data_IF_393012586067
#
_entry.id   IF_393012586067
#
_cell.length_a   1.000
_cell.length_b   1.000
_cell.length_c   1.000
_cell.angle_alpha   90.00
_cell.angle_beta   90.00
_cell.angle_gamma   90.00
#
_symmetry.space_group_name_H-M   'P 1'
#
loop_
_entity.id
_entity.type
_entity.pdbx_description
1 polymer ?
#
# COMPACT_ATOMS: atom_id res chain seq x y z
N UNK A 1 -18.73 -44.57 15.77
CA UNK A 1 -17.62 -43.63 16.20
C UNK A 1 -18.20 -42.51 14.74
N UNK A 2 -18.80 -41.44 15.41
CA UNK A 2 -18.80 -40.45 14.90
C UNK A 2 -20.49 -40.04 13.14
N UNK A 3 -21.48 -40.51 13.15
CA UNK A 3 -22.60 -40.28 12.56
C UNK A 3 -22.53 -38.59 12.33
N UNK A 4 -21.98 -37.66 13.42
CA UNK A 4 -21.73 -36.35 14.01
C UNK A 4 -20.63 -35.49 13.33
N UNK A 5 -19.69 -36.01 13.27
CA UNK A 5 -18.30 -35.70 12.43
C UNK A 5 -18.55 -35.45 11.00
N UNK A 6 -19.13 -36.23 10.05
CA UNK A 6 -19.26 -35.72 8.66
C UNK A 6 -19.55 -35.18 8.49
N UNK A 7 -21.14 -34.26 8.92
CA UNK A 7 -21.44 -33.06 8.78
C UNK A 7 -20.65 -31.70 9.16
N UNK A 8 -19.76 -31.78 10.38
CA UNK A 8 -19.21 -30.98 10.77
C UNK A 8 -17.77 -30.65 9.76
N UNK A 9 -17.65 -31.54 9.45
CA UNK A 9 -15.92 -31.39 8.53
C UNK A 9 -16.79 -31.28 7.08
N UNK A 10 -17.57 -31.75 6.51
CA UNK A 10 -18.22 -31.20 5.19
C UNK A 10 -18.66 -29.65 5.47
N UNK A 11 -19.22 -29.17 6.76
CA UNK A 11 -19.52 -27.73 6.88
C UNK A 11 -18.00 -27.10 6.91
N UNK A 12 -16.83 -27.25 7.41
CA UNK A 12 -15.75 -27.23 7.71
C UNK A 12 -14.82 -26.80 6.48
N UNK A 13 -14.98 -27.78 5.64
CA UNK A 13 -14.50 -27.46 4.17
C UNK A 13 -14.95 -26.67 3.35
N UNK A 14 -16.60 -26.76 3.53
CA UNK A 14 -17.25 -25.82 2.67
C UNK A 14 -16.65 -24.01 2.57
N UNK A 15 -16.57 -24.03 4.66
CA UNK A 15 -16.29 -22.83 4.93
C UNK A 15 -14.96 -22.52 4.47
N UNK A 16 -13.69 -23.16 4.70
CA UNK A 16 -12.55 -22.79 4.24
C UNK A 16 -12.43 -22.74 2.99
N UNK A 17 -13.10 -23.51 1.76
CA UNK A 17 -13.44 -23.00 0.24
C UNK A 17 -13.79 -21.69 0.22
N UNK A 18 -14.78 -21.77 0.95
CA UNK A 18 -15.41 -19.94 0.34
C UNK A 18 -13.87 -18.87 0.70
N UNK A 19 -13.39 -19.06 2.45
CA UNK A 19 -12.34 -18.00 2.55
C UNK A 19 -11.32 -18.07 1.95
N UNK A 20 -10.70 -19.24 0.86
CA UNK A 20 -9.71 -19.52 0.18
C UNK A 20 -10.41 -18.54 -0.88
N UNK A 21 -11.37 -18.49 -1.83
CA UNK A 21 -11.90 -17.94 -3.16
C UNK A 21 -12.23 -16.68 -2.88
N UNK A 22 -12.42 -15.91 -1.45
CA UNK A 22 -12.31 -14.79 -0.82
C UNK A 22 -10.91 -14.24 -1.13
N UNK A 23 -10.37 -14.77 -0.22
CA UNK A 23 -8.89 -14.82 -0.71
C UNK A 23 -8.01 -14.67 -2.25
N UNK A 24 -8.52 -15.17 -2.75
CA UNK A 24 -7.60 -15.09 -4.15
C UNK A 24 -8.31 -14.31 -4.72
N UNK A 25 -9.22 -13.86 -4.36
CA UNK A 25 -10.56 -12.87 -5.31
C UNK A 25 -9.73 -11.47 -4.92
N UNK A 26 -9.21 -11.35 -3.98
CA UNK A 26 -8.61 -10.12 -3.04
C UNK A 26 -7.21 -10.08 -3.50
N UNK A 27 -6.91 -10.71 -3.73
CA UNK A 27 -5.23 -10.94 -4.26
C UNK A 27 -5.50 -10.45 -5.72
N UNK A 28 -6.38 -10.72 -6.03
CA UNK A 28 -6.49 -9.99 -7.91
C UNK A 28 -6.75 -8.50 -7.83
N UNK A 29 -7.34 -8.19 -7.47
CA UNK A 29 -7.79 -6.95 -7.12
C UNK A 29 -6.54 -6.08 -6.99
N UNK A 30 -5.33 -5.65 -6.23
CA UNK A 30 -4.73 -5.56 -6.43
C UNK A 30 -3.61 -4.87 -7.28
N UNK A 31 -3.55 -5.97 -7.61
CA UNK A 31 -2.97 -5.79 -9.05
C UNK A 31 -3.80 -5.30 -10.09
N UNK A 32 -4.75 -4.77 -9.98
CA UNK A 32 -5.49 -3.93 -11.12
C UNK A 32 -5.26 -2.54 -10.89
N UNK A 33 -5.40 -2.38 -9.40
CA UNK A 33 -5.24 -1.00 -8.84
C UNK A 33 -3.64 -0.52 -8.88
N UNK A 34 -2.74 -1.30 -9.94
CA UNK A 34 -1.88 -0.92 -10.00
C UNK A 34 -1.31 -0.65 -11.56
N UNK A 35 -2.52 -0.85 -12.62
CA UNK A 35 -2.33 0.00 -13.71
C UNK A 35 -2.19 1.51 -13.15
N UNK A 36 -0.93 1.71 -13.66
CA UNK A 36 -0.71 3.22 -13.62
C UNK A 36 -1.59 3.64 -14.85
N UNK A 37 -2.64 5.04 -14.23
CA UNK A 37 -3.49 5.62 -14.74
C UNK A 37 -2.66 5.89 -15.94
N UNK A 38 -3.09 5.79 -17.20
CA UNK A 38 -2.79 5.71 -18.51
C UNK A 38 -1.62 7.19 -18.72
N UNK A 39 -0.98 7.71 -18.13
CA UNK A 39 -0.21 8.81 -18.14
C UNK A 39 -0.11 9.06 -19.95
N UNK A 40 -0.81 8.67 -20.73
CA UNK A 40 -1.05 9.22 -22.02
C UNK A 40 -1.28 10.59 -21.82
N UNK A 41 -0.41 11.59 -21.89
CA UNK A 41 0.06 12.78 -21.54
C UNK A 41 -1.12 13.93 -21.43
N UNK A 42 -2.20 13.61 -20.60
CA UNK A 42 -3.35 14.58 -20.84
C UNK A 42 -3.41 14.81 -19.44
N UNK A 43 -2.77 14.16 -17.79
CA UNK A 43 -2.65 14.45 -16.68
C UNK A 43 -1.79 15.25 -16.38
N UNK A 44 -0.76 15.65 -16.89
CA UNK A 44 0.47 16.81 -17.22
C UNK A 44 -0.01 17.37 -18.29
N UNK A 45 -1.04 18.34 -18.70
CA UNK A 45 -1.12 19.09 -19.29
C UNK A 45 0.20 19.63 -19.67
N UNK A 46 0.10 19.73 -21.01
CA UNK A 46 1.19 20.99 -22.06
C UNK A 46 1.84 21.59 -21.02
N UNK A 47 3.20 20.92 -20.88
CA UNK A 47 4.83 21.44 -20.76
C UNK A 47 4.76 22.55 -21.05
N UNK A 48 4.09 23.59 -21.38
CA UNK A 48 4.36 24.96 -22.38
C UNK A 48 4.42 26.08 -21.42
N UNK A 49 5.78 25.70 -20.06
CA UNK A 49 5.58 26.55 -19.34
C UNK A 49 5.42 25.99 -18.26
N UNK A 50 6.51 25.69 -17.39
CA UNK A 50 6.86 25.83 -15.24
C UNK A 50 8.03 25.36 -15.41
N UNK A 51 9.26 26.00 -15.40
CA UNK A 51 10.59 25.80 -14.53
C UNK A 51 10.20 25.77 -12.81
N UNK A 52 8.65 26.44 -12.52
CA UNK A 52 8.56 26.54 -10.98
C UNK A 52 8.15 25.66 -10.36
N UNK A 53 7.48 24.26 -11.10
CA UNK A 53 6.60 23.03 -10.02
C UNK A 53 7.66 22.47 -9.86
N UNK A 54 9.09 22.34 -10.46
CA UNK A 54 10.26 21.24 -9.92
C UNK A 54 10.89 21.16 -8.78
N UNK A 55 10.82 23.11 -8.63
CA UNK A 55 11.34 23.80 -7.21
C UNK A 55 10.64 23.49 -6.32
N UNK A 56 9.27 23.75 -6.76
CA UNK A 56 8.24 23.42 -5.52
C UNK A 56 8.50 22.28 -5.18
N UNK A 57 8.12 21.10 -5.87
CA UNK A 57 8.13 19.86 -5.35
C UNK A 57 9.57 19.44 -4.57
N UNK A 58 10.81 19.92 -4.98
CA UNK A 58 11.88 19.73 -4.38
C UNK A 58 12.01 20.28 -3.21
N UNK A 59 11.34 21.79 -2.94
CA UNK A 59 11.15 22.22 -1.26
C UNK A 59 10.65 21.19 -0.68
N UNK A 60 9.01 20.93 -1.22
CA UNK A 60 7.99 20.23 -0.38
C UNK A 60 8.68 18.74 0.03
N UNK A 61 9.56 17.67 -0.67
CA UNK A 61 10.15 16.95 -0.43
C UNK A 61 11.55 17.08 0.40
N UNK A 62 12.10 18.44 0.66
CA UNK A 62 13.34 18.60 1.40
C UNK A 62 12.59 19.03 2.54
N UNK A 63 11.41 19.54 3.07
CA UNK A 63 10.27 20.13 3.84
C UNK A 63 10.36 18.45 4.73
N UNK A 64 9.57 17.48 3.49
CA UNK A 64 9.44 16.49 4.48
C UNK A 64 10.90 15.41 4.91
N UNK A 65 11.55 15.62 4.18
CA UNK A 65 13.10 14.82 5.35
C UNK A 65 13.13 15.56 6.03
N UNK A 66 13.28 16.36 5.99
CA UNK A 66 13.23 17.38 7.73
C UNK A 66 12.59 16.72 8.77
N UNK A 67 11.62 17.41 8.71
CA UNK A 67 10.40 16.34 9.64
C UNK A 67 10.86 15.41 9.71
N UNK A 68 10.85 14.42 8.97
CA UNK A 68 11.26 12.86 9.08
C UNK A 68 11.92 12.53 10.05
N UNK A 69 13.50 13.69 9.81
CA UNK A 69 14.93 13.63 10.93
C UNK A 69 14.57 13.84 11.91
N UNK A 70 13.84 15.22 12.15
CA UNK A 70 13.05 15.61 13.44
C UNK A 70 12.46 14.62 14.26
N UNK A 71 11.64 13.82 13.94
CA UNK A 71 11.25 12.89 14.15
C UNK A 71 11.61 11.40 14.49
N UNK A 72 12.65 11.07 13.98
CA UNK A 72 13.48 10.15 14.02
C UNK A 72 14.50 10.53 15.07
N UNK A 73 15.30 12.09 15.17
CA UNK A 73 15.84 11.69 16.70
C UNK A 73 15.08 12.04 17.50
N UNK A 74 13.85 12.52 17.68
CA UNK A 74 12.97 12.44 18.79
C UNK A 74 12.71 10.89 19.28
N UNK A 75 12.85 10.09 18.30
CA UNK A 75 12.30 8.42 19.03
C UNK A 75 13.62 7.94 19.11
N UNK A 76 14.56 8.35 18.29
CA UNK A 76 15.85 7.35 18.76
C UNK A 76 16.78 8.71 19.38
N UNK A 77 17.16 9.12 20.58
CA UNK A 77 17.65 9.86 21.26
C UNK A 77 19.36 9.44 20.71
N UNK A 78 19.84 9.95 19.97
CA UNK A 78 21.52 9.62 20.10
C UNK A 78 22.29 9.26 21.45
N UNK A 79 21.89 9.18 22.24
CA UNK A 79 21.84 8.65 23.61
C UNK A 79 22.12 7.80 24.68
N UNK A 80 21.80 6.56 23.52
CA UNK A 80 21.79 5.33 23.70
C UNK A 80 22.74 4.45 22.70
N UNK A 81 24.05 4.32 22.25
CA UNK A 81 24.53 3.61 23.56
C UNK A 81 26.36 3.73 23.55
N UNK A 82 27.00 4.35 24.76
CA UNK A 82 28.49 3.88 24.78
C UNK A 82 28.84 2.51 25.30
#
# INVERSE_FOLDING_TARGET
INKTMQPVLGKAVTIFSIVMILICAIITTSEATYRKPPFNGSIFGKRTGSNNEYDSASKAISAMCEIASEACQTWFPITQEK
#
